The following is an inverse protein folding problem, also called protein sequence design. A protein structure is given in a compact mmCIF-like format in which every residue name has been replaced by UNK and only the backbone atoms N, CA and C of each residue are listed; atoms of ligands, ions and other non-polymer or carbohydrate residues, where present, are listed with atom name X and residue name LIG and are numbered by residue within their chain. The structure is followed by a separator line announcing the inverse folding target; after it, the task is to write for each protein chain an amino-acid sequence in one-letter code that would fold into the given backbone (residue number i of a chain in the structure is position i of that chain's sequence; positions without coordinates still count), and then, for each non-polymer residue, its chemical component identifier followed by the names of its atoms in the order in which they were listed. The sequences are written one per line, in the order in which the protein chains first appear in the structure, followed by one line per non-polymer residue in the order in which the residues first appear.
data_IF_925529412766
#
_entry.id   IF_925529412766
#
_cell.length_a   1.000
_cell.length_b   1.000
_cell.length_c   1.000
_cell.angle_alpha   90.00
_cell.angle_beta   90.00
_cell.angle_gamma   90.00
#
_symmetry.space_group_name_H-M   'P 1'
#
loop_
_entity.id
_entity.type
_entity.pdbx_description
1 polymer ?
#
# COMPACT_ATOMS: atom_id res chain seq x y z
N UNK A 1 -53.77 46.71 12.70
CA UNK A 1 -54.06 45.27 11.91
C UNK A 1 -52.98 44.40 11.56
N UNK A 2 -52.56 43.55 11.98
CA UNK A 2 -50.97 42.79 10.90
C UNK A 2 -51.88 42.07 9.96
N UNK A 3 -51.92 42.27 8.62
CA UNK A 3 -52.32 41.12 7.46
C UNK A 3 -50.63 40.34 7.97
N UNK A 4 -50.81 38.99 8.31
CA UNK A 4 -49.14 38.42 8.22
C UNK A 4 -49.25 37.48 6.99
N UNK A 5 -48.66 37.73 5.77
CA UNK A 5 -49.02 37.06 4.62
C UNK A 5 -48.14 35.64 4.49
N UNK A 6 -49.66 35.16 4.65
CA UNK A 6 -49.35 33.22 4.93
C UNK A 6 -49.09 32.98 3.74
N UNK A 7 -48.46 33.46 2.69
CA UNK A 7 -47.95 33.25 1.30
C UNK A 7 -46.12 33.33 1.14
N UNK A 8 -45.66 34.25 1.84
CA UNK A 8 -44.56 34.43 2.12
C UNK A 8 -43.92 33.64 2.83
N UNK A 9 -44.44 33.03 3.83
CA UNK A 9 -44.43 32.06 5.26
C UNK A 9 -44.12 30.64 4.22
N UNK A 10 -44.98 30.65 3.38
CA UNK A 10 -44.45 29.00 3.04
C UNK A 10 -43.74 28.92 1.77
N UNK A 11 -43.23 29.84 0.94
CA UNK A 11 -42.86 30.14 0.14
C UNK A 11 -40.88 29.89 1.14
N UNK A 12 -40.97 30.50 1.96
CA UNK A 12 -39.58 30.62 2.95
C UNK A 12 -39.39 29.14 3.11
N UNK A 13 -40.41 28.62 3.75
CA UNK A 13 -40.40 26.73 4.40
C UNK A 13 -40.07 26.21 3.01
N UNK A 14 -40.68 26.18 2.01
CA UNK A 14 -40.38 25.64 0.30
C UNK A 14 -39.10 25.75 0.26
N UNK A 15 -38.48 26.62 0.46
CA UNK A 15 -37.17 27.20 0.01
C UNK A 15 -35.94 26.13 0.78
N UNK A 16 -36.33 26.56 2.04
CA UNK A 16 -35.65 25.69 3.39
C UNK A 16 -35.79 24.07 3.23
N UNK A 17 -37.04 23.75 2.88
CA UNK A 17 -36.45 22.06 2.53
C UNK A 17 -36.08 21.84 1.53
N UNK A 18 -36.12 22.23 0.53
CA UNK A 18 -35.35 22.25 -0.90
C UNK A 18 -34.06 22.21 -0.65
N UNK A 19 -33.50 23.30 0.11
CA UNK A 19 -32.29 23.29 0.80
C UNK A 19 -31.68 22.05 1.53
N UNK A 20 -32.32 21.96 2.60
CA UNK A 20 -32.50 20.73 3.38
C UNK A 20 -32.27 19.25 2.35
N UNK A 21 -32.89 19.03 1.70
CA UNK A 21 -32.72 17.84 0.60
C UNK A 21 -31.44 17.98 -0.50
N UNK A 22 -31.37 19.20 -0.64
CA UNK A 22 -30.26 19.21 -1.46
C UNK A 22 -28.73 18.74 -0.69
N UNK A 23 -28.78 19.27 0.60
CA UNK A 23 -27.50 19.30 1.78
C UNK A 23 -27.68 17.90 1.88
N UNK A 24 -29.05 17.12 2.13
CA UNK A 24 -28.96 15.53 2.57
C UNK A 24 -28.61 14.90 1.68
N UNK A 25 -28.71 15.52 0.03
CA UNK A 25 -28.08 14.68 -0.91
C UNK A 25 -26.54 14.74 -0.98
N UNK A 26 -25.78 15.93 -1.05
CA UNK A 26 -24.28 16.05 -0.63
C UNK A 26 -23.60 15.27 0.05
N UNK A 27 -24.70 15.08 1.51
CA UNK A 27 -24.07 14.27 2.66
C UNK A 27 -23.95 12.73 1.82
N UNK A 28 -25.31 12.47 1.67
CA UNK A 28 -25.47 10.69 1.13
C UNK A 28 -24.30 10.26 -0.12
N UNK A 29 -24.12 11.49 -0.87
CA UNK A 29 -23.46 10.82 -1.99
C UNK A 29 -21.92 11.52 -2.24
N UNK A 30 -21.00 10.64 -2.50
CA UNK A 30 -20.05 11.08 -3.06
C UNK A 30 -19.42 11.05 -4.48
N UNK A 31 -19.08 12.10 -5.04
CA UNK A 31 -17.93 12.39 -6.22
C UNK A 31 -16.71 12.29 -5.86
N UNK A 32 -16.18 10.99 -6.49
CA UNK A 32 -14.69 11.11 -6.69
C UNK A 32 -14.42 10.72 -7.69
N UNK A 33 -12.98 11.33 -8.07
CA UNK A 33 -12.04 10.92 -9.27
C UNK A 33 -11.00 9.88 -9.06
N UNK A 34 -11.24 8.59 -9.37
CA UNK A 34 -10.16 8.12 -9.31
C UNK A 34 -9.24 8.20 -10.94
N UNK A 35 -7.74 8.46 -10.40
CA UNK A 35 -6.91 9.09 -11.79
C UNK A 35 -6.29 8.27 -12.65
N UNK A 36 -6.18 8.52 -13.72
CA UNK A 36 -5.63 7.58 -14.49
C UNK A 36 -4.76 6.61 -14.01
N UNK A 37 -3.74 6.69 -13.25
CA UNK A 37 -2.65 5.93 -13.13
C UNK A 37 -3.29 4.62 -11.35
N UNK A 38 -5.04 4.88 -11.22
CA UNK A 38 -5.53 4.23 -9.80
C UNK A 38 -6.10 3.02 -10.28
N UNK A 39 -6.33 2.02 -9.82
CA UNK A 39 -7.14 1.25 -9.99
C UNK A 39 -8.45 1.53 -8.76
N UNK A 40 -9.87 2.01 -9.10
CA UNK A 40 -10.58 1.75 -7.91
C UNK A 40 -11.20 0.33 -7.85
N UNK A 41 -11.57 0.05 -6.88
CA UNK A 41 -12.22 -1.26 -6.11
C UNK A 41 -13.43 -0.63 -5.16
N UNK A 42 -14.91 -0.78 -6.12
CA UNK A 42 -15.92 0.04 -5.06
C UNK A 42 -16.62 -1.68 -4.17
N UNK A 43 -16.96 -1.77 -3.01
CA UNK A 43 -17.10 -2.23 -2.14
C UNK A 43 -19.03 -1.92 -1.58
N UNK A 44 -19.45 -3.13 -1.93
CA UNK A 44 -20.90 -2.91 -1.19
C UNK A 44 -20.97 -3.24 0.03
N UNK A 45 -21.07 -2.46 1.14
CA UNK A 45 -21.12 -2.64 2.57
C UNK A 45 -22.69 -2.74 2.86
N UNK A 46 -23.87 -2.48 2.48
CA UNK A 46 -25.21 -2.33 2.68
C UNK A 46 -25.78 -3.56 1.76
N UNK A 47 -26.93 -4.17 2.05
CA UNK A 47 -27.74 -4.72 1.00
C UNK A 47 -27.70 -6.15 0.92
N UNK A 48 -28.64 -6.79 -0.11
CA UNK A 48 -28.60 -8.08 -0.36
C UNK A 48 -27.27 -8.26 -1.09
N UNK A 49 -26.98 -7.75 -1.94
CA UNK A 49 -25.58 -8.19 -2.33
C UNK A 49 -23.93 -7.71 -1.73
N UNK A 50 -24.23 -8.32 -0.56
CA UNK A 50 -23.69 -7.75 0.38
C UNK A 50 -22.22 -8.94 0.27
N UNK A 51 -20.85 -8.04 -0.37
CA UNK A 51 -19.52 -9.59 -0.16
C UNK A 51 -18.55 -8.63 -1.42
N UNK A 52 -17.90 -9.62 -1.14
CA UNK A 52 -16.23 -9.46 -1.81
C UNK A 52 -16.28 -9.94 -3.37
N UNK A 53 -17.75 -10.60 -4.09
CA UNK A 53 -18.02 -10.88 -4.78
C UNK A 53 -18.31 -9.87 -5.69
N UNK A 54 -18.78 -8.79 -5.38
CA UNK A 54 -19.41 -7.93 -6.23
C UNK A 54 -18.29 -6.47 -6.52
N UNK A 55 -17.04 -7.06 -5.63
CA UNK A 55 -16.33 -5.46 -5.75
C UNK A 55 -15.99 -5.83 -7.20
N UNK A 56 -16.62 -4.45 -8.11
CA UNK A 56 -16.38 -3.62 -8.97
C UNK A 56 -14.90 -2.80 -9.24
N UNK A 57 -14.78 -3.27 -10.67
CA UNK A 57 -13.32 -2.51 -10.93
C UNK A 57 -13.59 -0.93 -11.61
N UNK A 58 -13.32 0.07 -11.51
CA UNK A 58 -13.95 1.36 -12.05
C UNK A 58 -12.28 1.90 -12.05
N UNK A 59 -12.85 3.13 -12.80
CA UNK A 59 -11.73 4.11 -13.51
C UNK A 59 -12.58 5.23 -13.97
N UNK A 60 -12.10 6.63 -13.42
CA UNK A 60 -12.78 8.25 -13.75
C UNK A 60 -13.33 8.64 -12.74
N UNK A 61 -14.10 9.14 -13.12
CA UNK A 61 -15.70 9.59 -12.34
C UNK A 61 -16.54 8.68 -12.15
N UNK A 62 -16.31 8.36 -10.25
CA UNK A 62 -17.49 7.84 -9.65
C UNK A 62 -18.22 8.27 -8.81
N UNK A 63 -19.52 7.69 -8.67
CA UNK A 63 -21.09 8.57 -7.47
C UNK A 63 -21.17 7.46 -6.90
N UNK A 64 -21.52 7.37 -5.54
CA UNK A 64 -21.61 6.29 -5.03
C UNK A 64 -22.01 7.00 -3.27
N UNK A 65 -22.88 5.99 -2.86
CA UNK A 65 -23.40 6.53 -1.43
C UNK A 65 -22.25 5.91 -0.57
N UNK A 66 -21.98 6.74 0.42
CA UNK A 66 -20.84 6.84 1.55
C UNK A 66 -21.48 5.71 2.28
N UNK A 67 -22.17 5.84 3.00
CA UNK A 67 -23.30 4.74 3.91
C UNK A 67 -23.26 3.39 2.95
N UNK A 68 -23.24 3.00 1.83
CA UNK A 68 -23.37 1.53 1.32
C UNK A 68 -22.34 1.33 0.64
N UNK A 69 -21.45 2.04 0.02
CA UNK A 69 -20.19 1.82 -0.28
C UNK A 69 -19.28 2.63 0.12
N UNK A 70 -18.17 1.37 -0.51
CA UNK A 70 -16.67 1.83 0.06
C UNK A 70 -15.53 1.64 -0.91
N UNK A 71 -15.01 3.10 -1.25
CA UNK A 71 -14.05 3.02 -2.33
C UNK A 71 -12.40 2.48 -2.07
N UNK A 72 -11.63 1.53 -2.43
CA UNK A 72 -10.17 1.61 -2.56
C UNK A 72 -9.56 1.94 -3.46
N UNK A 73 -8.48 2.35 -3.89
CA UNK A 73 -7.84 2.87 -4.36
C UNK A 73 -6.46 1.98 -4.24
N UNK A 74 -6.32 1.14 -5.48
CA UNK A 74 -4.69 1.12 -5.77
C UNK A 74 -3.74 1.26 -6.50
N UNK A 75 -2.25 1.48 -6.83
CA UNK A 75 -1.61 1.99 -8.09
C UNK A 75 -1.45 0.84 -8.93
N UNK A 76 -1.93 1.66 -10.21
CA UNK A 76 -1.91 0.54 -11.28
C UNK A 76 -0.03 1.10 -12.29
N UNK A 77 0.70 2.11 -11.23
CA UNK A 77 2.04 2.85 -12.00
C UNK A 77 2.78 2.52 -10.50
N UNK A 78 3.82 2.26 -11.07
CA UNK A 78 4.88 2.13 -9.91
C UNK A 78 5.17 2.76 -8.94
N UNK A 79 5.31 2.49 -8.07
CA UNK A 79 5.59 2.61 -6.47
C UNK A 79 6.69 2.32 -6.13
N UNK A 80 7.49 3.68 -5.43
CA UNK A 80 8.65 3.45 -4.76
C UNK A 80 8.15 4.06 -3.25
N UNK A 81 8.74 2.95 -2.83
CA UNK A 81 8.25 2.95 -0.84
C UNK A 81 10.02 2.77 -0.31
N UNK A 82 10.14 3.58 0.51
CA UNK A 82 11.30 3.27 1.81
C UNK A 82 10.98 3.14 2.80
N UNK A 83 12.10 1.87 3.00
CA UNK A 83 11.19 0.98 4.43
C UNK A 83 12.45 1.62 5.38
N UNK A 84 12.23 1.65 6.37
CA UNK A 84 12.85 2.08 7.67
C UNK A 84 13.96 0.83 7.95
N UNK A 85 15.16 0.62 8.23
CA UNK A 85 16.43 0.22 8.38
C UNK A 85 15.86 -0.92 9.22
N UNK A 86 16.76 -2.38 8.80
CA UNK A 86 16.36 -3.61 9.83
C UNK A 86 17.22 -4.22 9.91
N UNK A 87 17.53 -5.45 10.86
CA UNK A 87 18.74 -6.16 10.83
C UNK A 87 18.60 -7.25 10.29
N UNK A 88 19.32 -7.92 9.58
CA UNK A 88 19.41 -9.01 8.99
C UNK A 88 20.40 -9.83 9.87
N UNK A 89 20.58 -11.21 9.79
CA UNK A 89 21.61 -12.25 10.37
C UNK A 89 22.17 -13.70 9.33
N UNK A 90 23.29 -13.33 9.04
CA UNK A 90 23.83 -14.23 8.38
C UNK A 90 24.10 -15.44 8.44
N UNK A 91 24.39 -16.57 8.18
CA UNK A 91 24.65 -17.73 8.39
C UNK A 91 25.43 -17.82 9.46
N UNK A 92 26.89 -17.59 10.00
CA UNK A 92 27.05 -17.55 11.73
C UNK A 92 26.67 -16.87 12.25
N UNK A 93 25.00 -15.90 12.80
CA UNK A 93 24.62 -14.92 13.49
C UNK A 93 25.45 -13.58 13.39
N UNK A 94 26.11 -13.73 12.73
CA UNK A 94 26.20 -11.49 12.65
C UNK A 94 24.77 -10.99 12.30
N UNK A 95 25.15 -9.86 12.57
CA UNK A 95 23.94 -8.64 12.06
C UNK A 95 24.46 -8.08 11.41
N UNK A 96 23.53 -7.67 10.23
CA UNK A 96 24.17 -6.21 9.34
C UNK A 96 22.94 -5.63 9.12
N UNK A 97 22.76 -4.41 9.26
CA UNK A 97 21.51 -3.27 8.79
C UNK A 97 21.45 -3.03 7.72
N UNK A 98 19.78 -3.66 6.74
CA UNK A 98 19.91 -2.74 5.26
C UNK A 98 18.54 -1.86 5.44
N UNK A 99 18.38 -1.29 4.66
CA UNK A 99 17.57 -0.06 4.16
C UNK A 99 16.79 -0.11 3.02
N UNK A 100 16.04 -1.30 2.71
CA UNK A 100 15.04 -1.43 1.40
C UNK A 100 14.57 -0.33 0.98
N UNK A 101 14.45 0.06 -0.16
CA UNK A 101 13.98 0.63 -1.44
C UNK A 101 13.48 0.06 -1.92
N UNK A 102 12.07 -0.40 -2.26
CA UNK A 102 11.33 -0.83 -3.44
C UNK A 102 10.53 -0.20 -4.14
N UNK A 103 10.41 -0.90 -5.54
CA UNK A 103 9.56 -0.26 -6.74
C UNK A 103 8.45 -1.64 -7.20
N UNK A 104 7.12 -1.22 -7.03
CA UNK A 104 6.18 -2.03 -7.31
C UNK A 104 4.90 -1.75 -7.82
N UNK A 105 4.10 -2.15 -8.42
CA UNK A 105 2.42 -2.18 -8.88
C UNK A 105 1.73 -3.32 -8.79
N UNK A 106 0.44 -2.71 -8.90
CA UNK A 106 -0.92 -3.45 -8.40
C UNK A 106 -1.62 -3.39 -10.07
N UNK A 107 -1.20 -4.84 -10.97
CA UNK A 107 -2.14 -4.39 -12.34
C UNK A 107 -3.49 -4.52 -12.26
N UNK A 108 -4.10 -3.73 -13.22
CA UNK A 108 -5.56 -3.51 -13.07
C UNK A 108 -6.65 -4.95 -12.64
N UNK A 109 -6.20 -6.08 -13.51
CA UNK A 109 -6.56 -7.50 -13.40
C UNK A 109 -6.40 -8.10 -12.34
N UNK A 110 -5.02 -7.79 -11.57
CA UNK A 110 -5.10 -8.51 -9.92
C UNK A 110 -5.67 -7.04 -9.04
N UNK A 111 -5.71 -6.38 -8.96
CA UNK A 111 -5.76 -5.41 -8.26
C UNK A 111 -7.23 -6.01 -6.88
N UNK A 112 -8.50 -6.45 -7.69
CA UNK A 112 -9.86 -7.11 -6.97
C UNK A 112 -8.98 -8.42 -6.51
N UNK A 113 -8.23 -9.52 -7.13
CA UNK A 113 -7.68 -10.03 -6.05
C UNK A 113 -6.70 -9.87 -4.96
N UNK A 114 -5.92 -8.79 -4.82
CA UNK A 114 -5.48 -8.08 -3.69
C UNK A 114 -6.35 -7.63 -2.78
N UNK A 115 -7.64 -7.02 -3.30
CA UNK A 115 -8.80 -6.64 -2.37
C UNK A 115 -9.52 -7.71 -1.73
N UNK A 116 -9.68 -8.90 -2.82
CA UNK A 116 -10.31 -10.00 -2.09
C UNK A 116 -9.26 -10.62 -0.82
N UNK A 117 -8.03 -10.59 -0.83
CA UNK A 117 -7.30 -11.78 -0.24
C UNK A 117 -6.73 -10.63 1.42
N UNK A 118 -6.72 -9.03 1.02
CA UNK A 118 -6.64 -8.58 2.46
C UNK A 118 -7.30 -7.77 2.65
N UNK A 119 -8.07 -7.26 1.78
CA UNK A 119 -9.25 -6.05 2.47
C UNK A 119 -8.57 -4.88 2.95
N UNK A 120 -7.77 -4.38 2.55
CA UNK A 120 -7.04 -3.02 2.91
C UNK A 120 -6.69 -2.39 2.10
N UNK A 121 -5.78 -1.44 2.61
CA UNK A 121 -5.38 0.12 1.38
C UNK A 121 -4.16 -0.01 1.24
N UNK A 122 -3.71 0.58 0.37
CA UNK A 122 -2.13 0.46 -0.42
C UNK A 122 -1.46 0.92 0.90
N UNK A 123 -1.27 1.68 1.69
CA UNK A 123 -0.88 2.03 2.76
C UNK A 123 -1.08 1.41 3.82
N UNK A 124 -1.78 0.41 4.29
CA UNK A 124 -2.22 -0.84 5.20
C UNK A 124 -0.93 -2.06 4.49
N UNK A 125 -1.24 -2.24 3.07
CA UNK A 125 -0.45 -3.17 2.39
C UNK A 125 0.95 -2.87 2.56
N UNK A 126 1.50 -2.10 2.09
CA UNK A 126 2.84 -1.97 2.57
C UNK A 126 3.50 -1.65 3.60
N UNK A 127 2.94 -1.42 4.97
CA UNK A 127 3.41 -1.48 6.16
C UNK A 127 3.11 -3.05 6.68
N UNK A 128 2.57 -3.76 5.96
CA UNK A 128 2.32 -5.10 6.29
C UNK A 128 2.63 -6.42 5.44
N UNK A 129 2.19 -6.51 4.14
CA UNK A 129 2.10 -7.52 3.79
C UNK A 129 3.37 -7.50 2.46
N UNK A 130 3.69 -6.29 2.07
CA UNK A 130 4.83 -6.12 1.54
C UNK A 130 5.92 -6.01 2.09
N UNK A 131 6.23 -5.30 3.62
CA UNK A 131 6.91 -5.13 4.65
C UNK A 131 7.56 -6.60 4.76
N UNK A 132 6.40 -7.22 5.35
CA UNK A 132 6.71 -8.72 5.95
C UNK A 132 7.56 -9.87 4.80
N UNK A 133 6.64 -9.53 3.09
CA UNK A 133 7.90 -10.12 2.73
C UNK A 133 8.89 -9.69 2.42
N UNK A 134 9.28 -8.79 2.11
CA UNK A 134 10.51 -7.72 2.09
C UNK A 134 11.65 -8.39 3.23
N UNK A 135 11.45 -7.87 4.59
CA UNK A 135 11.83 -8.70 5.36
C UNK A 135 12.26 -10.40 5.53
N UNK A 136 11.11 -10.92 5.14
CA UNK A 136 11.77 -12.20 4.75
C UNK A 136 12.66 -12.92 4.28
N UNK A 137 12.33 -12.17 2.81
CA UNK A 137 13.42 -12.42 1.67
C UNK A 137 14.70 -12.11 2.31
N UNK A 138 14.57 -11.13 2.78
CA UNK A 138 16.18 -10.38 3.01
C UNK A 138 16.87 -11.43 4.45
N UNK A 139 16.25 -11.87 4.86
CA UNK A 139 16.49 -12.80 6.26
C UNK A 139 16.62 -14.51 5.68
N UNK A 140 16.17 -15.00 4.64
CA UNK A 140 15.72 -16.39 4.22
C UNK A 140 17.29 -16.72 3.19
N UNK A 141 17.88 -15.00 2.39
CA UNK A 141 18.83 -15.01 1.57
C UNK A 141 20.09 -14.95 2.61
N UNK A 142 20.01 -13.58 3.65
CA UNK A 142 21.44 -13.37 4.50
C UNK A 142 21.51 -14.78 5.40
N UNK A 143 20.65 -15.35 5.70
CA UNK A 143 20.81 -16.74 6.25
C UNK A 143 21.77 -17.78 5.65
N UNK A 144 21.55 -18.11 4.48
CA UNK A 144 22.66 -18.76 3.35
C UNK A 144 24.11 -18.67 3.31
N UNK A 145 24.48 -16.97 3.36
CA UNK A 145 25.30 -16.77 3.31
C UNK A 145 26.07 -16.19 4.30
N UNK A 146 27.83 -16.23 3.97
CA UNK A 146 28.57 -16.08 5.19
C UNK A 146 29.20 -14.70 5.06
N UNK A 147 29.70 -14.23 6.54
CA UNK A 147 29.90 -12.74 6.83
C UNK A 147 30.56 -12.44 5.36
N UNK A 148 31.72 -13.07 4.98
CA UNK A 148 32.56 -12.66 4.12
C UNK A 148 32.07 -12.30 2.83
N UNK A 149 30.91 -13.18 2.68
CA UNK A 149 30.71 -12.87 1.49
C UNK A 149 29.40 -12.51 1.06
N UNK A 150 28.47 -11.94 2.16
CA UNK A 150 28.23 -11.09 2.24
C UNK A 150 28.32 -9.82 2.15
N UNK A 151 29.98 -9.21 2.51
CA UNK A 151 30.38 -8.05 2.31
C UNK A 151 30.98 -7.95 0.98
N UNK A 152 31.67 -9.14 0.29
CA UNK A 152 32.47 -8.76 -1.14
C UNK A 152 31.77 -8.91 -1.97
N UNK A 153 30.23 -10.20 -2.12
CA UNK A 153 29.25 -10.75 -3.24
C UNK A 153 28.31 -10.01 -2.98
N UNK A 154 28.01 -8.56 -2.49
CA UNK A 154 26.78 -8.19 -2.26
C UNK A 154 26.08 -7.81 -3.77
N UNK A 155 26.30 -7.73 -4.51
CA UNK A 155 25.43 -7.92 -6.01
C UNK A 155 24.98 -9.18 -6.04
N UNK A 156 25.64 -10.36 -5.79
CA UNK A 156 24.76 -11.68 -5.84
C UNK A 156 23.73 -11.77 -4.93
N UNK A 157 23.71 -11.15 -3.53
CA UNK A 157 23.07 -11.44 -2.64
C UNK A 157 21.77 -10.42 -2.79
N UNK A 158 22.03 -9.29 -3.35
CA UNK A 158 20.62 -8.25 -3.37
C UNK A 158 19.87 -8.71 -5.20
N UNK A 159 20.60 -9.44 -5.89
CA UNK A 159 20.03 -10.55 -6.96
C UNK A 159 19.36 -11.36 -6.40
N UNK A 160 19.21 -12.33 -5.56
CA UNK A 160 18.93 -13.79 -4.74
C UNK A 160 17.60 -12.80 -4.33
N UNK A 161 18.17 -11.93 -3.29
CA UNK A 161 16.72 -10.93 -2.32
C UNK A 161 15.66 -10.70 -4.06
N UNK A 162 16.31 -10.29 -4.69
CA UNK A 162 15.23 -9.81 -5.85
C UNK A 162 14.61 -10.53 -6.57
N UNK A 163 15.41 -11.87 -6.82
CA UNK A 163 14.54 -12.92 -7.49
C UNK A 163 13.11 -13.57 -6.38
N UNK A 164 13.69 -13.80 -5.45
CA UNK A 164 13.32 -14.54 -4.18
C UNK A 164 11.51 -13.39 -4.22
N UNK A 165 12.03 -11.91 -4.21
CA UNK A 165 10.80 -10.75 -3.78
C UNK A 165 9.91 -11.26 -4.73
N UNK A 166 10.54 -11.16 -6.29
CA UNK A 166 9.60 -11.01 -7.37
C UNK A 166 8.72 -11.99 -7.36
N UNK A 167 9.19 -13.58 -7.24
CA UNK A 167 8.32 -14.52 -6.98
C UNK A 167 7.22 -14.66 -5.70
N UNK A 168 7.59 -14.02 -4.75
CA UNK A 168 6.52 -14.18 -3.32
C UNK A 168 5.54 -12.91 -3.61
N UNK A 169 6.08 -11.73 -4.01
CA UNK A 169 5.10 -10.88 -4.77
C UNK A 169 4.16 -10.94 -5.54
N UNK A 170 4.63 -11.37 -6.52
CA UNK A 170 4.03 -11.75 -8.05
C UNK A 170 2.83 -12.77 -7.48
N UNK A 171 2.77 -14.00 -6.28
CA UNK A 171 1.74 -15.17 -5.96
C UNK A 171 0.82 -14.37 -5.31
N UNK A 172 1.17 -13.02 -4.55
CA UNK A 172 -0.01 -12.04 -3.78
C UNK A 172 -0.34 -11.75 -4.67
N UNK A 173 -0.38 -11.40 -5.91
CA UNK A 173 -0.99 -9.89 -7.12
C UNK A 173 0.03 -8.78 -7.15
N UNK A 174 1.21 -8.95 -6.54
CA UNK A 174 1.74 -7.59 -6.47
C UNK A 174 2.65 -7.63 -7.49
N UNK A 175 3.06 -6.65 -8.80
CA UNK A 175 4.22 -6.28 -9.73
C UNK A 175 5.00 -6.31 -9.28
N UNK A 176 6.41 -6.86 -8.84
CA UNK A 176 7.66 -6.39 -8.06
C UNK A 176 8.32 -5.49 -9.43
N UNK A 177 8.99 -4.22 -9.40
CA UNK A 177 10.13 -4.06 -10.43
C UNK A 177 11.47 -3.90 -10.15
N UNK A 178 12.09 -3.45 -9.31
CA UNK A 178 13.31 -3.10 -8.78
C UNK A 178 13.07 -3.07 -7.07
N UNK A 179 14.63 -3.63 -6.20
CA UNK A 179 14.66 -3.23 -5.54
C UNK A 179 16.20 -2.56 -5.30
N UNK A 180 16.40 -1.82 -4.48
CA UNK A 180 17.82 -0.85 -3.98
C UNK A 180 18.07 -1.23 -2.40
N UNK A 181 19.34 -1.16 -2.26
CA UNK A 181 19.60 -1.18 -0.51
C UNK A 181 20.88 -0.89 -0.62
N UNK A 182 20.86 -0.46 0.94
CA UNK A 182 22.13 -0.81 1.25
C UNK A 182 21.98 -1.56 2.57
N UNK A 183 23.55 -2.39 2.48
CA UNK A 183 23.56 -3.84 3.40
C UNK A 183 25.26 -2.70 3.92
N UNK A 184 24.53 -2.73 5.22
CA UNK A 184 25.78 -2.22 6.52
C UNK A 184 26.77 -3.67 7.58
N UNK A 185 27.00 -3.38 8.25
CA UNK A 185 27.47 -4.28 9.22
C UNK A 185 27.03 -3.07 9.98
N UNK A 186 26.39 -4.22 11.68
CA UNK A 186 26.36 -2.89 12.48
C UNK A 186 27.55 -2.77 13.02
N UNK A 187 27.46 -1.18 13.93
CA UNK A 187 28.00 -0.40 14.49
C UNK A 187 29.13 -1.36 15.20
N UNK A 188 29.23 -2.13 15.44
CA UNK A 188 30.07 -3.19 16.24
C UNK A 188 31.26 -3.91 15.36
N UNK A 189 30.73 -4.65 14.71
CA UNK A 189 31.54 -5.02 13.42
C UNK A 189 32.38 -4.20 12.75
N UNK A 190 31.31 -2.58 12.16
CA UNK A 190 32.09 -1.91 11.81
C UNK A 190 33.64 -1.03 12.45
N UNK A 191 33.24 -1.00 13.47
CA UNK A 191 34.48 -0.51 14.46
C UNK A 191 35.47 -1.82 14.47
N UNK A 192 35.61 -3.14 14.76
CA UNK A 192 36.31 -3.85 14.35
C UNK A 192 36.71 -4.35 13.27
N UNK A 193 36.20 -4.01 12.14
CA UNK A 193 36.85 -3.79 10.66
C UNK A 193 38.00 -2.37 10.33
N UNK A 194 37.36 -1.72 10.96
CA UNK A 194 37.93 0.01 10.91
C UNK A 194 39.63 -0.72 11.64
N UNK A 195 39.36 -0.80 13.24
CA UNK A 195 40.63 -0.91 13.79
C UNK A 195 41.34 -1.82 13.42
N UNK A 196 40.94 -3.04 12.84
CA UNK A 196 41.83 -4.71 11.94
C UNK A 196 42.58 -3.24 10.95
N UNK A 197 42.04 -2.62 10.14
CA UNK A 197 42.35 -2.02 8.79
C UNK A 197 43.95 -0.91 9.62
N UNK A 198 43.89 -0.58 10.63
CA UNK A 198 44.83 0.48 11.35
C UNK A 198 46.07 -0.30 11.64
N UNK A 199 45.86 -1.47 12.17
CA UNK A 199 47.06 -2.44 12.45
C UNK A 199 47.92 -3.11 11.32
N UNK A 200 47.27 -2.78 10.13
CA UNK A 200 47.77 -3.54 9.46
C UNK A 200 48.56 -2.73 7.91
#
# INVERSE_FOLDING_TARGET
MKVTNKSTVRVGAAGVAVIGIIVLFLVMFAVERIDSGQTGIIVNLAGSERGVDDAKVETGWVVYNRFAKQLFEYPAFAQIVDYEPFDIQDKKGTIFKTDPTIEYFIEREDAKVVFLRYRKTTEELEQSVILTEVKNAYKDVAGLYETDSLINNRPAFEKEVEALLKERLSTRGFTFTNIQSSVKPNDVLQAAIDESCRQG
#
